data_IF_858676381550
#
_entry.id   IF_858676381550
#
_cell.length_a   1.000
_cell.length_b   1.000
_cell.length_c   1.000
_cell.angle_alpha   90.00
_cell.angle_beta   90.00
_cell.angle_gamma   90.00
#
_symmetry.space_group_name_H-M   'P 1'
#
loop_
_entity.id
_entity.type
_entity.pdbx_description
1 polymer ?
#
# COMPACT_ATOMS: atom_id res chain seq x y z
N UNK A 1 -52.96 2.69 0.31
CA UNK A 1 -52.70 2.63 -1.70
C UNK A 1 -54.66 1.74 -1.48
N UNK A 2 -55.57 2.30 -2.02
CA UNK A 2 -56.85 1.24 -2.37
C UNK A 2 -56.90 0.47 -3.13
N UNK A 3 -57.65 -0.85 -2.42
CA UNK A 3 -57.41 -2.06 -3.08
C UNK A 3 -57.71 -2.39 -4.35
N UNK A 4 -58.20 -1.46 -5.28
CA UNK A 4 -58.60 -1.22 -6.01
C UNK A 4 -57.18 -0.96 -7.64
N UNK A 5 -56.03 0.00 -6.84
CA UNK A 5 -54.91 0.55 -7.62
C UNK A 5 -54.77 -0.50 -8.28
N UNK A 6 -54.11 -0.15 -9.81
CA UNK A 6 -53.87 -0.80 -10.50
C UNK A 6 -52.16 -1.23 -10.34
N UNK A 7 -51.24 -2.61 -10.43
CA UNK A 7 -49.81 -2.08 -10.38
C UNK A 7 -49.06 -1.60 -11.06
N UNK A 8 -49.33 -0.70 -12.12
CA UNK A 8 -48.88 -0.03 -12.89
C UNK A 8 -49.14 1.52 -12.19
N UNK A 9 -49.97 1.84 -11.36
CA UNK A 9 -50.39 3.02 -11.01
C UNK A 9 -49.47 3.57 -9.90
N UNK A 10 -48.59 2.44 -9.10
CA UNK A 10 -47.81 2.37 -7.59
C UNK A 10 -46.45 1.82 -8.07
N UNK A 11 -46.45 1.17 -9.34
CA UNK A 11 -44.87 0.79 -9.73
C UNK A 11 -43.68 2.15 -9.85
N UNK A 12 -42.63 1.90 -9.16
CA UNK A 12 -41.88 2.57 -9.64
C UNK A 12 -41.14 2.35 -10.79
N UNK A 13 -41.38 3.46 -11.80
CA UNK A 13 -41.04 3.13 -13.62
C UNK A 13 -39.37 3.31 -13.57
N UNK A 14 -38.76 3.86 -12.92
CA UNK A 14 -37.16 4.22 -12.93
C UNK A 14 -36.75 3.21 -12.03
N UNK A 15 -36.72 1.74 -12.30
CA UNK A 15 -35.67 0.63 -12.00
C UNK A 15 -34.76 0.67 -11.94
N UNK A 16 -33.62 0.73 -11.31
CA UNK A 16 -32.27 0.95 -11.31
C UNK A 16 -31.52 -0.70 -11.64
N UNK A 17 -31.10 -1.18 -12.43
CA UNK A 17 -30.85 -2.31 -13.11
C UNK A 17 -29.35 -2.75 -13.20
N UNK A 18 -28.84 -3.29 -13.40
CA UNK A 18 -27.25 -4.27 -13.77
C UNK A 18 -27.16 -5.40 -15.09
N UNK A 19 -26.53 -5.25 -15.85
CA UNK A 19 -26.39 -5.80 -17.10
C UNK A 19 -25.84 -7.41 -16.58
N UNK A 20 -25.94 -8.51 -17.23
CA UNK A 20 -25.36 -9.85 -16.90
C UNK A 20 -23.85 -9.88 -16.83
N UNK A 21 -23.23 -9.17 -17.48
CA UNK A 21 -21.50 -8.63 -18.01
C UNK A 21 -21.05 -7.68 -16.46
N UNK A 22 -22.31 -7.09 -16.08
CA UNK A 22 -21.40 -5.95 -15.04
C UNK A 22 -20.70 -6.53 -14.02
N UNK A 23 -19.03 -6.42 -13.85
CA UNK A 23 -18.87 -6.97 -12.99
C UNK A 23 -19.14 -7.09 -11.14
N UNK A 24 -19.16 -8.14 -10.28
CA UNK A 24 -19.61 -7.84 -9.15
C UNK A 24 -19.57 -6.83 -8.11
N UNK A 25 -18.37 -6.44 -8.39
CA UNK A 25 -17.50 -5.29 -7.08
C UNK A 25 -18.23 -4.28 -7.72
N UNK A 26 -18.77 -4.07 -8.98
CA UNK A 26 -19.47 -2.60 -9.37
C UNK A 26 -20.80 -2.71 -9.05
N UNK A 27 -21.21 -4.23 -9.06
CA UNK A 27 -22.80 -4.65 -8.54
C UNK A 27 -23.16 -3.69 -6.95
N UNK A 28 -21.94 -4.42 -6.31
CA UNK A 28 -21.57 -3.90 -4.86
C UNK A 28 -21.97 -2.44 -4.75
N UNK A 29 -21.01 -1.50 -5.62
CA UNK A 29 -20.86 -0.57 -5.04
C UNK A 29 -21.93 0.36 -5.55
N UNK A 30 -23.07 -0.04 -7.08
CA UNK A 30 -24.18 0.27 -7.27
C UNK A 30 -25.58 0.01 -6.45
N UNK A 31 -25.48 -1.49 -5.62
CA UNK A 31 -26.39 -1.44 -4.60
C UNK A 31 -26.11 -0.64 -2.68
N UNK A 32 -24.81 -0.53 -2.59
CA UNK A 32 -24.25 0.27 -1.64
C UNK A 32 -24.66 2.05 -1.59
N UNK A 33 -24.59 2.34 -3.13
CA UNK A 33 -24.92 3.82 -3.49
C UNK A 33 -26.14 4.56 -3.40
N UNK A 34 -27.13 2.95 -3.60
CA UNK A 34 -28.21 3.01 -3.83
C UNK A 34 -29.49 2.78 -2.81
N UNK A 35 -28.56 2.30 -1.33
CA UNK A 35 -29.43 1.34 -0.10
C UNK A 35 -30.16 0.25 -1.00
N UNK A 36 -29.70 -0.21 -2.27
CA UNK A 36 -30.96 -1.44 -2.65
C UNK A 36 -30.49 -2.82 -1.93
N UNK A 37 -31.95 -3.31 -1.26
CA UNK A 37 -31.75 -4.56 -1.03
C UNK A 37 -31.83 -5.63 -2.48
N UNK A 38 -32.21 -5.51 -3.21
CA UNK A 38 -32.59 -6.44 -4.69
C UNK A 38 -32.37 -5.36 -5.42
N UNK A 39 -31.28 -6.06 -6.68
CA UNK A 39 -30.87 -5.47 -7.90
C UNK A 39 -31.83 -6.69 -8.82
N UNK A 40 -32.37 -6.19 -10.18
CA UNK A 40 -32.67 -6.56 -10.99
C UNK A 40 -31.40 -6.83 -12.45
N UNK A 41 -31.31 -7.91 -12.51
CA UNK A 41 -30.42 -8.25 -13.47
C UNK A 41 -31.01 -8.40 -14.90
N UNK A 42 -30.58 -7.97 -16.07
CA UNK A 42 -31.17 -7.89 -17.42
C UNK A 42 -30.00 -8.25 -18.53
N UNK A 43 -30.47 -9.24 -19.31
CA UNK A 43 -29.73 -9.00 -20.41
C UNK A 43 -29.32 -8.50 -21.30
N UNK A 44 -28.61 -8.28 -22.81
CA UNK A 44 -28.59 -7.10 -23.34
C UNK A 44 -29.79 -6.90 -24.31
N UNK A 45 -30.74 -7.24 -24.43
CA UNK A 45 -31.69 -7.02 -24.86
C UNK A 45 -32.65 -6.50 -24.23
N UNK A 46 -32.46 -6.25 -22.79
CA UNK A 46 -33.03 -5.41 -21.77
C UNK A 46 -34.33 -6.51 -20.88
N UNK A 47 -34.20 -7.42 -21.03
CA UNK A 47 -34.86 -8.48 -20.60
C UNK A 47 -34.48 -9.04 -18.99
N UNK A 48 -35.36 -9.17 -18.12
CA UNK A 48 -35.23 -9.67 -16.53
C UNK A 48 -34.74 -11.14 -16.73
N UNK A 49 -33.64 -11.42 -16.46
CA UNK A 49 -33.23 -12.98 -16.19
C UNK A 49 -33.02 -13.30 -14.75
N UNK A 50 -32.56 -12.69 -13.62
CA UNK A 50 -33.21 -12.38 -12.46
C UNK A 50 -32.41 -11.82 -11.26
N UNK A 51 -32.48 -11.61 -10.07
CA UNK A 51 -32.04 -10.79 -9.24
C UNK A 51 -30.99 -10.83 -8.57
N UNK A 52 -30.04 -10.19 -7.84
CA UNK A 52 -28.83 -10.11 -6.84
C UNK A 52 -29.47 -9.61 -5.66
N UNK A 53 -29.47 -10.02 -4.41
CA UNK A 53 -29.26 -9.60 -3.27
C UNK A 53 -29.01 -8.83 -2.31
N UNK A 54 -28.94 -8.41 -1.21
CA UNK A 54 -27.85 -8.07 -0.24
C UNK A 54 -27.05 -9.32 0.30
N UNK A 55 -27.36 -10.22 0.40
CA UNK A 55 -26.72 -11.09 1.15
C UNK A 55 -25.84 -11.69 -0.09
N UNK A 56 -25.97 -11.77 -1.25
CA UNK A 56 -25.05 -12.05 -2.43
C UNK A 56 -23.92 -10.95 -1.92
N UNK A 57 -24.30 -10.08 -2.46
CA UNK A 57 -23.23 -8.85 -2.34
C UNK A 57 -22.75 -8.87 -0.94
N UNK A 58 -22.62 -9.21 0.40
CA UNK A 58 -22.29 -9.20 1.24
C UNK A 58 -21.04 -10.12 1.16
N UNK A 59 -21.10 -11.41 0.69
CA UNK A 59 -20.35 -12.64 0.13
C UNK A 59 -19.19 -11.87 -0.78
N UNK A 60 -19.61 -11.08 -1.69
CA UNK A 60 -18.70 -10.49 -2.36
C UNK A 60 -17.85 -9.66 -1.61
N UNK A 61 -18.38 -8.59 -1.19
CA UNK A 61 -17.72 -7.89 -0.48
C UNK A 61 -16.45 -8.52 0.77
N UNK A 62 -16.52 -9.60 1.30
CA UNK A 62 -16.17 -10.30 1.95
C UNK A 62 -15.02 -10.99 0.97
N UNK A 63 -15.09 -11.35 0.23
CA UNK A 63 -13.88 -12.17 -0.63
C UNK A 63 -13.45 -11.66 -1.38
N UNK A 64 -13.37 -10.18 -1.93
CA UNK A 64 -12.88 -9.05 -2.29
C UNK A 64 -12.04 -8.63 -1.11
N UNK A 65 -12.62 -8.59 -0.02
CA UNK A 65 -11.95 -7.72 1.79
C UNK A 65 -10.89 -8.75 1.59
N UNK A 66 -10.94 -10.37 1.64
CA UNK A 66 -10.08 -11.12 2.22
C UNK A 66 -8.79 -10.83 0.98
N UNK A 67 -9.34 -11.33 -0.45
CA UNK A 67 -7.99 -11.25 -1.29
C UNK A 67 -7.53 -9.87 -1.58
N UNK A 68 -8.08 -9.17 -1.25
CA UNK A 68 -6.89 -7.41 -0.42
C UNK A 68 -6.26 -7.49 0.06
N UNK A 69 -6.53 -8.18 1.08
CA UNK A 69 -6.38 -8.66 2.63
C UNK A 69 -4.63 -9.05 2.36
N UNK A 70 -5.05 -10.35 1.57
CA UNK A 70 -4.19 -11.25 1.09
C UNK A 70 -2.60 -10.95 0.15
N UNK A 71 -3.55 -10.06 -0.98
CA UNK A 71 -2.55 -9.29 -1.98
C UNK A 71 -1.26 -8.48 -1.18
N UNK A 72 -2.39 -7.56 -0.11
CA UNK A 72 -1.15 -6.69 0.72
C UNK A 72 0.02 -7.04 1.48
N UNK A 73 -0.67 -8.56 2.15
CA UNK A 73 0.24 -9.42 2.73
C UNK A 73 1.53 -10.24 1.74
N UNK A 74 1.46 -10.26 0.71
CA UNK A 74 2.13 -10.81 -0.41
C UNK A 74 2.35 -12.22 -0.62
N UNK A 75 0.87 -12.06 -0.58
CA UNK A 75 -0.16 -13.76 -1.28
C UNK A 75 -0.46 -13.56 -2.54
N UNK A 76 -0.29 -13.92 -3.73
CA UNK A 76 -0.66 -13.98 -4.83
C UNK A 76 -2.00 -14.39 -5.35
N UNK A 77 -1.97 -15.75 -4.62
CA UNK A 77 -3.52 -16.37 -4.87
C UNK A 77 -4.56 -16.58 -3.51
N UNK A 78 -5.77 -16.79 -4.07
CA UNK A 78 -6.29 -17.14 -2.60
C UNK A 78 -6.14 -18.38 -2.26
N UNK A 79 -5.53 -18.36 -1.49
CA UNK A 79 -5.81 -19.37 -0.47
C UNK A 79 -5.67 -19.73 0.94
N UNK A 80 -6.47 -20.52 1.42
CA UNK A 80 -6.81 -20.86 2.75
C UNK A 80 -5.80 -21.53 3.76
N UNK A 81 -5.90 -21.21 5.28
CA UNK A 81 -4.70 -22.30 6.04
C UNK A 81 -5.03 -23.76 6.03
N UNK A 82 -6.22 -24.36 5.27
CA UNK A 82 -6.45 -25.87 5.22
C UNK A 82 -5.74 -26.31 3.56
N UNK A 83 -5.13 -25.31 3.47
CA UNK A 83 -4.28 -26.05 1.90
C UNK A 83 -3.73 -26.37 2.34
N UNK A 84 -3.25 -27.47 0.85
CA UNK A 84 -2.06 -28.20 1.02
C UNK A 84 -0.91 -26.99 0.79
N UNK A 85 0.36 -27.98 1.54
CA UNK A 85 1.74 -27.09 1.66
C UNK A 85 2.92 -26.60 0.43
N UNK A 86 2.00 -27.36 -0.62
CA UNK A 86 2.34 -26.55 -2.16
C UNK A 86 1.82 -25.50 -2.71
N UNK A 87 0.29 -25.69 -2.15
CA UNK A 87 -0.51 -24.87 -2.92
C UNK A 87 -0.30 -23.05 -2.01
N UNK A 88 -0.18 -23.09 -0.67
CA UNK A 88 0.44 -21.96 0.19
C UNK A 88 2.11 -21.89 -0.14
N UNK A 89 2.86 -22.52 -0.68
CA UNK A 89 3.99 -22.29 -1.46
C UNK A 89 3.71 -21.54 -2.48
N UNK A 90 3.16 -21.48 -3.35
CA UNK A 90 2.73 -21.40 -4.79
C UNK A 90 2.65 -19.89 -4.50
N UNK A 91 1.62 -19.71 -4.08
CA UNK A 91 0.85 -18.49 -3.59
C UNK A 91 1.82 -17.14 -3.00
N UNK A 92 3.12 -17.62 -2.13
CA UNK A 92 3.93 -16.95 -1.48
C UNK A 92 5.53 -16.74 -1.91
N UNK A 93 5.94 -17.69 -3.33
CA UNK A 93 7.11 -17.83 -3.97
C UNK A 93 7.27 -16.53 -4.74
N UNK A 94 6.11 -15.79 -5.57
CA UNK A 94 6.31 -14.56 -6.16
C UNK A 94 6.98 -13.47 -5.29
N UNK A 95 6.23 -13.67 -4.46
CA UNK A 95 6.70 -12.52 -3.36
C UNK A 95 7.86 -12.98 -2.55
N UNK A 96 8.14 -13.55 -2.37
CA UNK A 96 9.55 -14.17 -1.43
C UNK A 96 10.38 -13.78 -2.27
N UNK A 97 10.22 -14.49 -3.99
CA UNK A 97 11.45 -13.84 -4.65
C UNK A 97 12.03 -12.62 -4.75
N UNK A 98 10.91 -11.68 -5.11
CA UNK A 98 11.07 -10.12 -5.20
C UNK A 98 12.23 -9.75 -4.11
N UNK A 99 11.53 -10.15 -2.68
CA UNK A 99 12.42 -10.02 -1.56
C UNK A 99 13.59 -10.59 -1.33
N UNK A 100 14.02 -11.66 -2.18
CA UNK A 100 15.63 -11.97 -2.40
C UNK A 100 15.76 -11.37 -3.13
N UNK A 101 15.59 -11.07 -4.26
CA UNK A 101 16.30 -10.39 -4.91
C UNK A 101 16.68 -9.08 -5.06
N UNK A 102 15.68 -8.34 -4.15
CA UNK A 102 15.62 -6.68 -2.95
C UNK A 102 17.08 -7.36 -1.96
N UNK A 103 17.18 -8.15 -1.14
CA UNK A 103 17.73 -8.58 -0.22
C UNK A 103 19.70 -8.59 -0.90
N UNK A 104 19.32 -9.18 -2.25
CA UNK A 104 20.93 -9.07 -3.18
C UNK A 104 21.26 -7.76 -3.48
N UNK A 105 19.95 -6.71 -3.84
CA UNK A 105 20.54 -5.43 -4.56
C UNK A 105 20.89 -4.18 -3.30
N UNK A 106 20.48 -4.85 -1.82
CA UNK A 106 20.76 -4.30 -0.83
C UNK A 106 22.63 -4.68 -0.53
N UNK A 107 22.72 -5.86 -0.48
CA UNK A 107 24.15 -6.53 0.38
C UNK A 107 24.87 -6.16 -1.31
N UNK A 108 24.46 -5.49 -2.47
CA UNK A 108 25.04 -4.82 -3.86
C UNK A 108 25.61 -3.50 -3.17
N UNK A 109 24.65 -2.77 -2.70
CA UNK A 109 24.04 -1.28 -2.43
C UNK A 109 25.15 -1.27 -0.85
N UNK A 110 25.60 -1.88 -0.07
CA UNK A 110 26.27 -1.92 0.94
C UNK A 110 27.97 -2.35 0.34
N UNK A 111 27.68 -3.50 -0.41
CA UNK A 111 29.08 -3.86 -1.26
C UNK A 111 29.61 -2.40 -1.61
N UNK A 112 29.25 -1.44 -2.29
CA UNK A 112 29.58 -0.28 -2.83
C UNK A 112 30.54 0.97 -1.87
N UNK A 113 30.22 0.44 -0.48
CA UNK A 113 30.15 1.42 0.53
C UNK A 113 31.44 0.46 1.58
N UNK A 114 31.69 -0.43 0.99
CA UNK A 114 32.57 -1.68 1.78
C UNK A 114 33.91 -0.80 2.27
N UNK A 115 34.37 0.00 1.59
CA UNK A 115 35.91 1.35 2.06
C UNK A 115 35.31 1.77 3.15
N UNK A 116 34.15 2.56 3.12
CA UNK A 116 33.29 3.59 3.77
C UNK A 116 32.94 2.75 5.28
N UNK A 117 32.61 1.90 5.12
CA UNK A 117 32.42 0.91 6.33
C UNK A 117 33.38 0.14 6.95
N UNK A 118 34.50 0.25 6.46
CA UNK A 118 35.69 -0.67 7.35
C UNK A 118 36.39 0.71 7.75
N UNK A 119 36.36 1.75 7.05
CA UNK A 119 36.85 3.24 8.28
C UNK A 119 35.68 3.77 9.55
N UNK A 120 34.53 3.18 9.03
CA UNK A 120 33.72 4.01 9.82
C UNK A 120 32.93 2.25 10.22
N UNK A 121 33.40 1.18 10.66
CA UNK A 121 32.01 0.12 11.20
C UNK A 121 30.78 0.88 11.92
N UNK A 122 30.57 1.73 12.85
CA UNK A 122 29.93 2.02 13.50
C UNK A 122 28.01 2.79 12.86
N UNK A 123 28.24 2.66 11.45
CA UNK A 123 27.85 2.95 10.24
C UNK A 123 26.83 2.12 10.55
N UNK A 124 27.58 0.50 10.39
CA UNK A 124 26.95 -0.84 10.30
C UNK A 124 25.35 -1.07 11.05
N UNK A 125 26.00 -0.70 12.83
CA UNK A 125 24.82 -0.79 13.81
C UNK A 125 23.23 -0.22 13.24
N UNK A 126 23.72 1.07 12.27
CA UNK A 126 22.12 1.71 11.80
C UNK A 126 21.33 1.40 10.94
N UNK A 127 21.80 0.17 10.13
CA UNK A 127 21.44 -0.53 9.16
C UNK A 127 20.31 -0.71 8.72
N UNK A 128 20.27 -1.83 10.11
CA UNK A 128 18.68 -2.20 10.83
C UNK A 128 17.40 -1.44 10.61
N UNK A 129 17.83 -0.38 11.49
CA UNK A 129 17.17 0.89 11.70
C UNK A 129 16.53 1.63 10.74
N UNK A 130 17.33 1.66 9.63
CA UNK A 130 17.10 2.39 8.51
C UNK A 130 16.31 1.59 7.28
N UNK A 131 16.88 0.17 6.98
CA UNK A 131 16.10 -0.38 6.59
C UNK A 131 14.43 -0.85 7.21
N UNK A 132 14.14 -0.89 8.41
CA UNK A 132 12.73 -1.30 8.98
C UNK A 132 11.95 -0.04 8.78
N UNK A 133 12.64 1.35 8.99
CA UNK A 133 12.16 2.69 9.36
C UNK A 133 11.37 3.05 7.75
N UNK A 134 11.96 2.97 6.78
CA UNK A 134 11.90 3.10 5.64
C UNK A 134 11.06 1.97 5.09
N UNK A 135 10.73 0.35 5.65
CA UNK A 135 9.58 -0.57 4.82
C UNK A 135 8.52 -0.17 5.61
N UNK A 136 8.33 0.28 6.52
CA UNK A 136 7.21 0.36 7.26
C UNK A 136 6.51 1.67 7.46
N UNK A 137 7.32 3.03 7.11
CA UNK A 137 6.85 4.10 6.50
C UNK A 137 6.05 4.06 4.83
N UNK A 138 6.78 3.10 4.15
CA UNK A 138 6.27 3.16 2.86
C UNK A 138 4.98 2.17 2.85
N UNK A 139 4.81 1.25 3.82
CA UNK A 139 3.81 0.31 3.84
C UNK A 139 2.49 1.19 4.50
N UNK A 140 2.70 1.97 5.44
CA UNK A 140 2.23 2.70 5.88
C UNK A 140 1.14 3.56 5.18
N UNK A 141 2.08 4.63 4.04
CA UNK A 141 1.17 5.24 3.19
C UNK A 141 0.95 4.55 2.16
N UNK A 142 1.27 3.34 1.64
CA UNK A 142 0.30 2.56 0.77
C UNK A 142 -0.38 1.88 1.13
N UNK A 143 -0.67 1.47 2.66
CA UNK A 143 -1.89 1.09 2.92
C UNK A 143 -3.36 2.32 2.73
N UNK A 144 -2.82 3.15 3.48
CA UNK A 144 -3.82 4.13 3.23
C UNK A 144 -4.07 4.96 1.99
N UNK A 145 -3.65 4.84 1.12
CA UNK A 145 -4.13 5.18 -0.48
C UNK A 145 -4.89 3.95 -0.74
N UNK A 146 -4.22 2.80 -0.81
CA UNK A 146 -4.88 1.36 -1.36
C UNK A 146 -5.99 1.62 -0.94
N UNK A 147 -6.36 1.75 0.46
CA UNK A 147 -7.68 1.64 1.57
C UNK A 147 -8.64 2.63 0.89
N UNK A 148 -8.26 4.07 0.62
CA UNK A 148 -8.91 5.07 0.01
C UNK A 148 -9.27 4.57 -1.29
N UNK A 149 -8.59 4.08 -2.25
CA UNK A 149 -8.84 3.72 -3.65
C UNK A 149 -9.65 2.62 -3.31
N UNK A 150 -10.26 2.13 -3.07
CA UNK A 150 -11.03 0.53 -2.12
C UNK A 150 -12.39 1.25 -2.31
N UNK A 151 -12.71 2.03 -1.16
CA UNK A 151 -13.94 2.67 -0.32
C UNK A 151 -14.04 3.73 -1.51
N UNK A 152 -13.44 4.14 -3.04
CA UNK A 152 -13.40 5.29 -3.52
C UNK A 152 -13.68 7.03 -2.77
N UNK A 153 -13.28 6.73 -2.03
CA UNK A 153 -13.26 7.89 -1.24
C UNK A 153 -12.35 8.62 -0.89
N UNK A 154 -11.60 8.74 -1.98
CA UNK A 154 -10.22 9.57 -2.41
C UNK A 154 -11.64 11.19 -3.17
N UNK A 155 -11.96 11.80 -3.24
CA UNK A 155 -12.71 12.54 -3.34
C UNK A 155 -11.70 13.46 -4.51
N UNK A 156 -12.41 14.59 -5.64
CA UNK A 156 -12.02 15.10 -6.72
C UNK A 156 -10.70 15.70 -6.30
N UNK A 157 -9.86 15.47 -5.57
CA UNK A 157 -8.46 15.85 -5.31
C UNK A 157 -7.36 15.71 -6.13
N UNK A 158 -6.60 16.39 -6.88
CA UNK A 158 -5.45 15.39 -7.77
C UNK A 158 -4.40 15.23 -6.95
N UNK A 159 -3.72 14.15 -7.80
CA UNK A 159 -2.92 13.71 -6.92
C UNK A 159 -0.92 14.40 -6.45
N UNK A 160 -1.25 15.70 -7.16
CA UNK A 160 -0.16 16.66 -6.47
C UNK A 160 -0.64 16.89 -4.90
N UNK A 161 -2.31 17.11 -4.69
CA UNK A 161 -2.75 17.61 -3.48
C UNK A 161 -2.55 16.67 -2.12
N UNK A 162 -2.61 15.42 -2.74
CA UNK A 162 -2.56 13.81 -1.82
C UNK A 162 -1.09 13.65 -1.47
N UNK A 163 -0.21 14.04 -2.35
CA UNK A 163 1.02 13.90 -2.16
C UNK A 163 2.20 15.27 -1.23
N UNK A 164 1.10 16.54 -1.68
CA UNK A 164 1.52 17.32 -0.63
C UNK A 164 1.28 16.97 0.94
N UNK A 165 0.17 16.35 1.12
CA UNK A 165 -0.54 16.17 2.41
C UNK A 165 0.44 15.24 2.80
N UNK A 166 0.33 13.90 2.62
CA UNK A 166 2.00 13.30 2.53
C UNK A 166 3.13 13.15 3.24
N UNK A 167 3.85 14.65 2.04
CA UNK A 167 5.15 15.18 2.43
C UNK A 167 4.73 15.74 4.03
N UNK A 168 3.73 16.47 4.40
CA UNK A 168 3.41 17.18 5.72
C UNK A 168 3.72 16.15 6.54
N UNK A 169 2.98 15.24 6.70
CA UNK A 169 3.08 14.13 7.02
C UNK A 169 4.01 13.51 7.73
N UNK A 170 5.07 13.20 6.59
CA UNK A 170 6.02 13.21 6.68
C UNK A 170 7.21 13.74 7.20
N UNK A 171 6.73 15.06 6.69
CA UNK A 171 7.99 16.14 7.42
C UNK A 171 7.63 16.00 9.02
N UNK A 172 6.52 15.56 9.68
CA UNK A 172 5.94 15.73 10.92
C UNK A 172 7.13 14.50 11.95
N UNK A 173 6.85 13.53 10.93
CA UNK A 173 7.17 12.14 11.42
C UNK A 173 8.82 12.12 11.48
N UNK A 174 9.24 12.43 10.01
CA UNK A 174 10.48 12.81 9.93
C UNK A 174 11.55 13.58 11.21
N UNK A 175 10.71 15.12 11.43
CA UNK A 175 11.74 15.51 12.57
C UNK A 175 11.05 15.11 13.97
N UNK A 176 10.54 14.35 14.14
CA UNK A 176 10.27 13.47 15.39
C UNK A 176 10.75 12.78 15.41
N UNK A 177 10.88 11.73 14.52
CA UNK A 177 11.79 10.29 14.83
C UNK A 177 13.23 10.64 14.90
N UNK A 178 13.41 12.03 13.95
CA UNK A 178 15.30 11.89 13.64
C UNK A 178 15.83 12.86 14.82
N UNK A 179 14.71 13.10 15.58
CA UNK A 179 14.86 14.13 16.65
C UNK A 179 15.35 12.91 17.96
N UNK A 180 14.47 11.77 18.32
CA UNK A 180 14.93 10.96 19.03
C UNK A 180 16.14 10.18 18.97
N UNK A 181 16.28 9.53 17.41
CA UNK A 181 17.26 9.15 17.27
C UNK A 181 18.30 10.41 17.59
N UNK A 182 18.41 11.16 17.07
CA UNK A 182 19.27 12.63 17.29
C UNK A 182 19.65 12.33 18.93
N UNK A 183 19.07 12.47 19.79
CA UNK A 183 19.43 12.52 21.24
C UNK A 183 19.77 11.22 21.95
N UNK A 184 19.44 10.13 21.79
CA UNK A 184 20.19 8.96 21.68
C UNK A 184 21.61 8.62 21.15
N UNK A 185 21.84 8.98 19.72
CA UNK A 185 22.70 8.88 19.52
C UNK A 185 24.13 9.58 20.47
N UNK A 186 23.67 10.98 20.43
CA UNK A 186 24.36 12.10 21.34
C UNK A 186 24.87 11.56 22.96
N UNK A 187 23.62 11.05 23.32
CA UNK A 187 23.93 10.86 24.61
C UNK A 187 25.14 8.78 24.71
N UNK A 188 25.18 8.33 23.69
CA UNK A 188 25.47 6.61 23.50
C UNK A 188 26.52 6.96 22.72
N UNK A 189 27.11 7.60 21.76
CA UNK A 189 28.21 7.43 20.82
C UNK A 189 28.86 9.22 20.94
N UNK A 190 30.35 9.01 20.73
CA UNK A 190 31.09 9.78 20.97
C UNK A 190 31.19 10.77 19.38
N UNK A 191 30.93 9.73 18.71
CA UNK A 191 30.78 10.62 16.83
C UNK A 191 30.12 11.35 17.07
N UNK A 192 30.27 12.45 16.80
CA UNK A 192 29.25 13.43 15.98
C UNK A 192 28.59 13.36 14.61
N UNK A 193 29.56 12.68 13.73
CA UNK A 193 29.20 12.67 12.56
C UNK A 193 28.34 11.70 12.58
N UNK A 194 28.38 10.38 13.30
CA UNK A 194 27.13 9.43 13.46
C UNK A 194 26.03 9.82 13.74
N UNK A 195 25.96 10.68 14.69
CA UNK A 195 24.65 11.17 15.40
C UNK A 195 24.00 12.17 13.82
N UNK A 196 24.69 12.86 13.64
CA UNK A 196 24.68 13.46 11.92
C UNK A 196 23.93 12.55 11.33
N UNK A 197 24.51 11.84 11.00
CA UNK A 197 24.60 11.23 9.51
C UNK A 197 23.19 10.26 9.95
N UNK A 198 23.29 9.55 11.00
CA UNK A 198 21.92 8.92 11.30
C UNK A 198 20.67 9.45 11.29
N UNK A 199 20.34 10.55 12.25
CA UNK A 199 19.62 11.63 12.03
C UNK A 199 18.95 12.07 10.56
N UNK A 200 19.54 12.50 9.67
CA UNK A 200 19.78 13.28 8.28
C UNK A 200 19.04 12.37 7.59
N UNK A 201 19.75 11.23 7.45
CA UNK A 201 19.58 9.90 6.83
C UNK A 201 18.07 9.36 6.83
N UNK A 202 17.41 9.30 8.89
CA UNK A 202 16.23 8.87 8.73
C UNK A 202 15.10 9.84 8.38
N UNK A 203 15.52 11.17 8.38
CA UNK A 203 14.41 12.10 8.11
C UNK A 203 14.37 11.73 6.43
N UNK A 204 14.78 12.24 6.04
CA UNK A 204 15.58 11.34 4.01
C UNK A 204 14.83 9.94 3.50
N UNK A 205 15.07 9.15 4.10
CA UNK A 205 14.78 7.59 4.05
C UNK A 205 13.00 7.63 4.76
N UNK A 206 12.35 9.02 5.52
CA UNK A 206 11.28 8.70 6.08
C UNK A 206 10.16 9.05 4.66
N UNK A 207 10.81 10.70 4.15
CA UNK A 207 10.18 11.08 3.32
C UNK A 207 9.96 10.55 1.96
N UNK A 208 11.49 10.04 2.00
CA UNK A 208 11.08 9.19 0.61
C UNK A 208 10.03 7.69 0.65
N UNK A 209 10.01 7.16 1.62
CA UNK A 209 9.36 6.25 1.73
C UNK A 209 7.97 6.81 1.45
N UNK A 210 7.60 7.94 2.35
CA UNK A 210 6.25 7.88 2.54
C UNK A 210 5.68 8.53 1.33
N UNK A 211 6.72 9.88 0.36
CA UNK A 211 6.38 9.85 -1.26
C UNK A 211 5.74 8.49 -2.17
N UNK A 212 6.75 7.44 -1.42
CA UNK A 212 7.00 6.73 -3.06
C UNK A 212 6.05 5.60 -2.77
N UNK A 213 5.54 5.12 -1.36
CA UNK A 213 4.54 4.55 -1.15
C UNK A 213 3.19 5.40 -1.13
N UNK A 214 2.97 6.60 -1.39
CA UNK A 214 1.66 7.48 -1.82
C UNK A 214 1.87 7.01 -3.34
N UNK A 215 2.71 7.53 -3.81
CA UNK A 215 2.86 7.50 -5.47
C UNK A 215 2.43 6.35 -6.10
N UNK A 216 3.42 5.02 -6.33
CA UNK A 216 3.28 3.86 -6.54
C UNK A 216 1.96 3.30 -6.33
N UNK A 217 0.86 3.56 -5.65
CA UNK A 217 -0.77 2.65 -5.79
C UNK A 217 -1.65 3.87 -6.45
N UNK A 218 -1.61 5.34 -6.85
CA UNK A 218 -1.95 5.94 -7.49
C UNK A 218 -1.56 5.96 -8.85
N UNK A 219 -0.31 5.87 -9.45
CA UNK A 219 0.52 5.02 -10.37
C UNK A 219 -0.02 4.30 -11.25
N UNK A 220 -0.82 3.38 -10.26
CA UNK A 220 -1.32 1.63 -10.49
C UNK A 220 -2.48 1.49 -11.07
N UNK A 221 -3.20 2.64 -9.99
CA UNK A 221 -4.66 2.74 -10.12
C UNK A 221 -4.92 3.87 -11.84
N UNK A 222 -4.11 4.42 -11.93
CA UNK A 222 -3.85 5.52 -13.47
C UNK A 222 -3.50 4.63 -14.61
N UNK A 223 -3.12 3.37 -14.66
CA UNK A 223 -2.98 2.25 -16.01
C UNK A 223 -3.75 1.29 -15.49
N UNK A 224 -4.84 1.73 -14.32
CA UNK A 224 -6.00 0.21 -14.12
C UNK A 224 -5.34 -0.93 -13.99
N UNK A 225 -4.15 -0.78 -13.18
CA UNK A 225 -3.54 -2.17 -12.18
C UNK A 225 -4.06 -2.03 -10.97
N UNK A 226 -4.64 -3.27 -10.06
CA UNK A 226 -4.67 -3.01 -8.87
C UNK A 226 -3.52 -2.75 -8.14
N UNK A 227 -4.33 -1.24 -7.67
CA UNK A 227 -3.32 -0.90 -6.14
C UNK A 227 -2.84 -2.17 -5.51
N UNK A 228 -3.43 -3.00 -5.04
CA UNK A 228 -2.77 -3.76 -3.89
C UNK A 228 -1.63 -4.60 -3.71
N UNK A 229 -1.29 -4.57 -5.66
CA UNK A 229 -0.51 -5.40 -5.72
C UNK A 229 1.33 -4.37 -5.46
N UNK A 230 0.57 -3.36 -5.07
CA UNK A 230 1.87 -1.97 -4.80
C UNK A 230 2.07 -2.22 -3.46
N UNK A 231 1.22 -2.82 -2.32
CA UNK A 231 2.06 -2.83 -1.03
C UNK A 231 3.05 -4.08 -0.88
N UNK A 232 2.84 -4.20 1.33
CA UNK A 232 3.37 -4.93 1.63
C UNK A 232 5.18 -4.98 0.62
N UNK A 233 5.55 -6.21 0.41
CA UNK A 233 6.61 -6.58 -0.10
C UNK A 233 7.60 -5.76 -1.65
N UNK A 234 6.49 -5.93 -2.51
CA UNK A 234 6.95 -4.76 -3.71
C UNK A 234 7.84 -3.30 -2.76
N UNK A 235 6.58 -2.58 -1.95
CA UNK A 235 7.13 -0.60 -1.53
C UNK A 235 8.47 -1.51 -0.60
N UNK A 236 8.21 -2.43 0.48
CA UNK A 236 9.25 -2.92 1.72
C UNK A 236 10.50 -2.72 0.65
N UNK A 237 10.58 -3.93 0.08
CA UNK A 237 11.97 -4.08 -0.83
C UNK A 237 12.67 -3.03 -1.41
N UNK A 238 12.08 -1.96 -1.77
CA UNK A 238 11.77 -0.87 -2.45
C UNK A 238 12.99 0.00 -1.62
N UNK A 239 12.28 0.27 -0.71
CA UNK A 239 12.20 1.15 0.24
C UNK A 239 13.37 0.93 1.19
N UNK A 240 13.80 -0.45 1.59
CA UNK A 240 15.10 -0.49 2.00
C UNK A 240 16.45 -0.48 1.28
N UNK A 241 16.08 -0.74 0.21
CA UNK A 241 17.30 -0.92 -1.33
C UNK A 241 17.91 0.90 -1.09
N UNK A 242 16.64 2.04 -1.34
CA UNK A 242 16.41 3.53 -1.57
C UNK A 242 17.14 3.76 -0.07
N UNK A 243 16.90 2.74 0.86
CA UNK A 243 17.10 3.81 2.52
C UNK A 243 18.17 3.31 2.73
N UNK A 244 18.63 2.35 2.50
CA UNK A 244 20.32 2.16 2.15
C UNK A 244 20.80 3.09 1.64
N UNK A 245 20.97 3.33 0.60
CA UNK A 245 21.65 4.08 -0.52
C UNK A 245 21.71 5.76 0.18
N UNK A 246 20.12 6.29 0.03
CA UNK A 246 20.53 7.28 0.88
C UNK A 246 21.25 7.21 2.11
N UNK A 247 21.10 6.44 3.34
CA UNK A 247 21.76 6.39 4.09
C UNK A 247 23.45 6.52 4.27
N UNK A 248 23.80 5.80 3.14
CA UNK A 248 25.49 5.31 3.03
C UNK A 248 25.83 6.37 2.01
N UNK A 249 24.86 7.27 1.22
CA UNK A 249 25.57 8.08 0.42
C UNK A 249 25.68 9.37 1.73
N UNK A 250 24.80 9.96 2.59
CA UNK A 250 25.06 10.50 3.66
C UNK A 250 26.00 10.56 4.17
N UNK A 251 25.92 9.63 4.84
CA UNK A 251 27.51 8.84 5.65
C UNK A 251 28.67 9.32 5.23
N UNK A 252 29.04 8.89 3.60
CA UNK A 252 30.03 8.96 2.77
C UNK A 252 30.46 10.79 2.63
N UNK A 253 29.10 11.03 2.66
CA UNK A 253 29.39 12.57 2.51
C UNK A 253 29.39 13.57 4.11
N UNK A 254 29.23 13.33 5.13
CA UNK A 254 29.56 13.93 6.56
C UNK A 254 30.46 13.37 6.70
N UNK A 255 30.58 12.02 6.66
CA UNK A 255 32.65 11.23 7.71
C UNK A 255 33.67 12.34 6.36
N UNK A 256 33.24 12.88 4.93
CA UNK A 256 34.24 13.54 4.83
C UNK A 256 34.59 14.90 4.69
N UNK A 257 33.26 15.60 5.96
CA UNK A 257 33.31 16.99 6.38
C UNK A 257 33.69 17.01 7.57
N UNK A 258 33.50 16.58 8.87
CA UNK A 258 33.90 15.83 10.07
C UNK A 258 34.74 14.51 10.44
#
# INVERSE_FOLDING_TARGET
TPSTAKIKDIMNVDVISVKTETPSEEVANIMDKYDLVALPVIDPLGRLVGRITIDDVVDVIREEAGRDYQLVSGITENVEASDNAFQLTRARIPWLFIGLLGGILGAVVIGLYEKDLGIYPEMAFFIPLIAAMGGNVGVQSSSIIVQSLAYRSLGVEGIGRKLLKELSVASINGVILSAIIFVYNFFTNDSFALTLTVSTALFGVIIFASIFGTFVPLLLERFKIDPALATGPFITTVNDIMGLFIYLMIGRTFYAIF
#
